data_IF_160767924805
#
_entry.id   IF_160767924805
#
_cell.length_a   1.000
_cell.length_b   1.000
_cell.length_c   1.000
_cell.angle_alpha   90.00
_cell.angle_beta   90.00
_cell.angle_gamma   90.00
#
_symmetry.space_group_name_H-M   'P 1'
#
loop_
_entity.id
_entity.type
_entity.pdbx_description
1 polymer ?
#
# COMPACT_ATOMS: atom_id res chain seq x y z
N UNK A 1 0.35 -64.54 -52.27
CA UNK A 1 -0.56 -63.26 -52.11
C UNK A 1 -0.63 -62.53 -50.37
N UNK A 2 0.51 -61.82 -50.39
CA UNK A 2 0.71 -60.63 -49.44
C UNK A 2 -0.14 -59.78 -49.22
N UNK A 3 -0.56 -59.49 -48.24
CA UNK A 3 -1.15 -58.27 -47.74
C UNK A 3 -0.30 -57.82 -46.69
N UNK A 4 0.21 -56.35 -47.45
CA UNK A 4 0.93 -55.45 -46.15
C UNK A 4 -0.26 -54.52 -45.91
N UNK A 5 -0.16 -54.83 -44.70
CA UNK A 5 -0.93 -53.76 -43.81
C UNK A 5 -0.12 -52.64 -43.19
N UNK A 6 -0.42 -51.47 -44.07
CA UNK A 6 0.20 -50.24 -43.74
C UNK A 6 -0.96 -49.73 -42.06
N UNK A 7 0.59 -49.78 -41.38
CA UNK A 7 -0.05 -49.42 -40.02
C UNK A 7 0.57 -47.79 -39.80
N UNK A 8 -0.40 -46.86 -39.74
CA UNK A 8 -0.65 -45.28 -39.81
C UNK A 8 -0.15 -44.90 -38.55
N UNK A 9 1.11 -44.37 -38.34
CA UNK A 9 1.07 -44.00 -36.74
C UNK A 9 1.22 -42.74 -36.71
N UNK A 10 0.17 -42.45 -36.10
CA UNK A 10 -0.71 -41.33 -35.52
C UNK A 10 -0.03 -40.81 -34.64
N UNK A 11 1.11 -39.75 -34.50
CA UNK A 11 1.93 -39.36 -33.78
C UNK A 11 0.97 -38.17 -33.57
N UNK A 12 0.36 -38.46 -32.31
CA UNK A 12 0.03 -37.12 -31.82
C UNK A 12 0.43 -36.47 -31.02
N UNK A 13 1.43 -35.25 -31.54
CA UNK A 13 2.23 -34.39 -30.88
C UNK A 13 1.30 -33.23 -30.04
N UNK A 14 1.15 -34.02 -28.59
CA UNK A 14 0.56 -32.85 -27.45
C UNK A 14 1.44 -31.87 -27.36
N UNK A 15 1.13 -30.74 -28.04
CA UNK A 15 1.68 -29.78 -27.79
C UNK A 15 1.22 -29.03 -26.36
N UNK A 16 2.18 -29.80 -25.39
CA UNK A 16 1.89 -28.79 -23.81
C UNK A 16 2.41 -27.67 -24.29
N UNK A 17 1.24 -26.53 -24.48
CA UNK A 17 1.64 -25.23 -24.51
C UNK A 17 1.62 -24.58 -22.67
N UNK A 18 2.68 -24.80 -22.57
CA UNK A 18 3.38 -24.41 -21.14
C UNK A 18 3.37 -22.56 -21.12
N UNK A 19 1.59 -22.34 -20.57
CA UNK A 19 1.49 -21.07 -20.71
C UNK A 19 2.11 -20.94 -19.34
N UNK A 20 3.21 -20.00 -19.52
CA UNK A 20 4.34 -19.12 -18.59
C UNK A 20 3.29 -18.28 -17.54
N UNK A 21 2.40 -19.16 -16.40
CA UNK A 21 1.66 -18.25 -15.62
C UNK A 21 2.91 -17.24 -15.19
N UNK A 22 2.92 -16.19 -15.46
CA UNK A 22 3.54 -14.96 -14.79
C UNK A 22 2.46 -14.30 -13.83
N UNK A 23 2.72 -15.27 -12.69
CA UNK A 23 2.53 -14.67 -11.58
C UNK A 23 2.96 -13.02 -11.22
N UNK A 24 2.43 -12.53 -12.10
CA UNK A 24 2.23 -10.54 -11.64
C UNK A 24 1.90 -10.86 -9.97
N UNK A 25 2.61 -10.67 -8.90
CA UNK A 25 2.05 -10.22 -7.89
C UNK A 25 1.66 -9.24 -7.80
N UNK A 26 0.62 -9.15 -7.42
CA UNK A 26 -0.17 -7.65 -7.02
C UNK A 26 0.72 -6.87 -6.17
N UNK A 27 0.41 -5.67 -6.59
CA UNK A 27 1.52 -4.67 -5.30
C UNK A 27 1.00 -4.47 -4.41
N UNK A 28 -0.14 -5.21 -4.02
CA UNK A 28 -0.24 -4.92 -2.32
C UNK A 28 0.33 -6.45 -1.80
N UNK A 29 0.49 -7.59 -2.35
CA UNK A 29 1.02 -8.98 -2.32
C UNK A 29 2.59 -8.72 -2.01
N UNK A 30 3.54 -8.18 -2.48
CA UNK A 30 4.69 -7.43 -2.19
C UNK A 30 4.90 -6.75 -1.60
N UNK A 31 3.78 -6.14 -0.76
CA UNK A 31 3.95 -5.12 0.52
C UNK A 31 4.20 -5.34 1.58
N UNK A 32 3.72 -7.01 1.75
CA UNK A 32 3.03 -7.79 3.14
C UNK A 32 4.70 -7.69 4.28
N UNK A 33 3.76 -7.48 5.40
CA UNK A 33 5.45 -7.01 6.33
C UNK A 33 6.46 -6.71 5.53
N UNK A 34 5.81 -5.57 4.66
CA UNK A 34 7.61 -4.78 3.86
C UNK A 34 7.66 -3.75 4.99
N UNK A 35 8.98 -2.95 5.18
CA UNK A 35 9.36 -2.16 5.80
C UNK A 35 10.28 -1.21 4.80
N UNK A 36 9.99 -0.40 4.14
CA UNK A 36 10.58 0.82 3.31
C UNK A 36 11.46 1.69 4.25
N UNK A 37 12.73 1.66 4.19
CA UNK A 37 13.81 2.87 4.53
C UNK A 37 13.99 3.94 3.44
N UNK A 38 13.74 5.24 3.47
CA UNK A 38 14.43 6.22 1.82
C UNK A 38 15.34 6.72 3.05
N UNK A 39 16.22 6.72 1.88
CA UNK A 39 17.83 7.44 2.17
C UNK A 39 18.00 8.44 1.60
N UNK A 40 17.87 10.01 1.69
CA UNK A 40 18.57 11.06 0.97
C UNK A 40 20.14 11.16 0.81
N UNK A 41 20.79 11.71 0.16
CA UNK A 41 21.78 12.49 0.06
C UNK A 41 21.80 13.91 -1.07
N UNK A 42 22.17 14.71 0.29
CA UNK A 42 22.20 15.93 -0.47
C UNK A 42 23.43 16.02 -1.65
N UNK A 43 23.17 17.12 -2.32
CA UNK A 43 24.26 17.42 -3.58
C UNK A 43 25.73 17.64 -2.49
N UNK A 44 26.79 17.28 -3.25
CA UNK A 44 28.15 17.66 -2.26
C UNK A 44 28.35 16.86 -0.91
N UNK A 45 27.25 16.30 -0.25
CA UNK A 45 27.08 15.02 1.48
C UNK A 45 28.05 14.24 0.41
N UNK A 46 28.39 13.16 1.31
CA UNK A 46 29.18 11.95 1.60
C UNK A 46 28.34 10.87 2.62
N UNK A 47 27.64 11.52 3.51
CA UNK A 47 26.59 10.67 4.32
C UNK A 47 25.30 11.21 3.96
N UNK A 48 24.72 9.77 3.33
CA UNK A 48 23.01 9.98 3.41
C UNK A 48 22.25 10.10 4.87
N UNK A 49 21.26 10.26 4.58
CA UNK A 49 20.31 10.65 5.74
C UNK A 49 19.16 9.97 5.71
N UNK A 50 18.78 9.14 6.79
CA UNK A 50 17.19 8.51 6.69
C UNK A 50 15.88 9.85 6.65
N UNK A 51 15.41 9.83 5.55
CA UNK A 51 14.46 10.92 5.32
C UNK A 51 12.77 10.00 5.47
N UNK A 52 13.15 9.09 5.47
CA UNK A 52 11.49 8.20 5.71
C UNK A 52 11.52 7.14 6.07
N UNK A 53 10.21 6.12 6.99
CA UNK A 53 10.64 5.00 7.03
C UNK A 53 8.86 4.87 7.15
N UNK A 54 8.68 3.38 6.35
CA UNK A 54 7.01 3.08 5.86
C UNK A 54 7.25 1.72 6.52
N UNK A 55 6.13 1.40 7.21
CA UNK A 55 6.05 0.15 7.43
C UNK A 55 4.38 -0.21 7.06
N UNK A 56 4.61 -1.84 6.72
CA UNK A 56 2.96 -2.10 5.67
C UNK A 56 2.99 -3.55 7.13
N UNK A 57 1.61 -3.77 7.36
CA UNK A 57 0.87 -5.60 8.12
C UNK A 57 0.91 -6.72 7.20
N UNK A 58 0.91 -7.58 7.36
CA UNK A 58 0.52 -8.98 6.62
C UNK A 58 -0.28 -8.59 5.54
N UNK A 59 -0.94 -7.87 5.49
CA UNK A 59 -2.11 -7.63 4.34
C UNK A 59 -1.30 -6.34 2.98
N UNK A 60 -0.18 -6.02 3.52
CA UNK A 60 0.21 -5.02 2.63
C UNK A 60 -0.56 -3.94 2.71
N UNK A 61 -0.92 -3.46 4.05
CA UNK A 61 -2.05 -1.75 4.35
C UNK A 61 -0.95 -1.30 4.71
N UNK A 62 -0.59 -0.12 4.46
CA UNK A 62 0.71 0.71 5.25
C UNK A 62 0.08 1.39 6.75
N UNK A 63 0.21 0.69 7.81
CA UNK A 63 0.31 1.13 9.11
C UNK A 63 0.75 2.25 9.99
N UNK A 64 2.41 2.87 9.50
CA UNK A 64 2.99 3.43 9.82
C UNK A 64 3.90 4.52 8.75
N UNK A 65 3.90 5.67 9.08
CA UNK A 65 4.56 6.07 8.55
C UNK A 65 5.50 7.47 9.61
N UNK A 66 6.76 7.33 9.44
CA UNK A 66 7.59 7.90 9.90
C UNK A 66 8.46 9.08 8.60
N UNK A 67 8.22 10.27 9.15
CA UNK A 67 9.32 11.38 8.31
C UNK A 67 10.28 11.65 9.28
N UNK A 68 11.38 12.01 8.98
CA UNK A 68 12.78 12.47 9.28
C UNK A 68 13.19 13.59 8.87
N UNK A 69 14.01 14.54 9.83
CA UNK A 69 14.69 15.51 10.09
C UNK A 69 16.22 15.19 10.58
N UNK A 70 17.25 16.40 10.44
CA UNK A 70 18.25 16.37 10.93
C UNK A 70 18.58 16.51 12.10
N UNK A 71 17.29 16.75 13.02
CA UNK A 71 17.03 16.34 14.77
C UNK A 71 16.74 15.33 14.87
N UNK A 72 16.40 14.20 14.19
CA UNK A 72 15.38 12.86 14.14
C UNK A 72 14.46 13.23 13.66
N UNK A 73 13.13 12.52 14.46
CA UNK A 73 11.50 12.54 14.19
C UNK A 73 11.20 13.56 13.91
N UNK A 74 10.67 14.29 12.94
CA UNK A 74 10.19 15.23 12.39
C UNK A 74 8.30 15.03 12.90
N UNK A 75 8.09 13.55 12.29
CA UNK A 75 7.00 13.45 12.11
C UNK A 75 6.01 11.91 12.15
N UNK A 76 5.04 11.33 12.77
CA UNK A 76 5.01 10.30 12.25
C UNK A 76 3.75 10.10 12.35
N UNK A 77 3.02 9.12 11.29
CA UNK A 77 1.76 8.58 10.93
C UNK A 77 1.37 7.70 11.40
N UNK A 78 0.05 7.07 11.99
CA UNK A 78 -0.26 5.53 12.00
C UNK A 78 -1.85 5.98 11.28
N UNK A 79 -1.80 4.87 11.03
CA UNK A 79 -3.13 4.32 9.83
C UNK A 79 -3.55 3.54 10.34
N UNK A 80 -5.53 3.37 10.83
CA UNK A 80 -6.23 2.08 11.23
C UNK A 80 -7.04 1.40 9.82
N UNK A 81 -7.43 0.64 10.03
CA UNK A 81 -8.34 -0.12 9.02
C UNK A 81 -9.18 -1.13 9.94
N UNK A 82 -10.44 -1.10 9.45
CA UNK A 82 -11.49 -2.57 9.56
C UNK A 82 -11.53 -3.36 9.23
N UNK A 83 -11.43 -4.44 10.08
CA UNK A 83 -11.43 -5.89 9.43
C UNK A 83 -10.50 -5.77 8.32
N UNK A 84 -10.65 -6.46 7.20
CA UNK A 84 -9.96 -6.62 6.50
C UNK A 84 -9.97 -5.57 4.90
N UNK A 85 -10.81 -4.61 5.52
CA UNK A 85 -10.32 -3.17 4.84
C UNK A 85 -9.28 -2.65 3.96
N UNK A 86 -9.45 -2.11 3.11
CA UNK A 86 -8.07 -1.52 2.31
C UNK A 86 -8.24 0.13 2.51
N UNK A 87 -9.29 0.43 3.14
CA UNK A 87 -9.48 1.59 3.06
C UNK A 87 -9.40 2.08 4.93
N UNK A 88 -8.52 2.99 4.33
CA UNK A 88 -7.91 3.90 5.94
C UNK A 88 -9.22 4.33 6.81
N UNK A 89 -9.37 3.99 7.70
CA UNK A 89 -10.43 4.46 8.94
C UNK A 89 -10.00 5.44 9.41
N UNK A 90 -8.98 5.48 10.17
CA UNK A 90 -8.34 6.46 11.06
C UNK A 90 -6.93 6.71 10.27
N UNK A 91 -6.65 7.91 11.02
CA UNK A 91 -5.28 8.48 10.96
C UNK A 91 -4.95 9.48 11.92
N UNK A 92 -3.72 8.66 12.70
CA UNK A 92 -3.31 9.84 13.61
C UNK A 92 -1.81 10.37 13.33
N UNK A 93 -1.83 11.35 14.06
CA UNK A 93 -0.67 12.49 13.47
C UNK A 93 -0.12 12.77 14.59
N UNK A 94 1.43 12.34 14.55
CA UNK A 94 2.25 12.81 15.81
C UNK A 94 3.03 13.34 15.40
N UNK A 95 3.49 14.60 15.89
CA UNK A 95 4.87 15.35 16.49
C UNK A 95 6.13 14.84 16.63
N UNK A 96 7.31 15.39 16.79
CA UNK A 96 8.40 15.09 16.61
C UNK A 96 8.58 14.62 18.34
N UNK A 97 8.03 14.87 19.25
CA UNK A 97 8.07 14.13 20.43
C UNK A 97 6.97 12.87 20.66
N UNK A 98 6.56 12.29 19.62
CA UNK A 98 5.43 11.66 19.83
C UNK A 98 3.68 11.88 20.59
N UNK A 99 4.14 13.11 21.13
CA UNK A 99 2.63 13.32 21.15
C UNK A 99 1.36 13.90 19.98
N UNK A 100 0.48 13.21 19.86
CA UNK A 100 -0.72 13.55 19.44
C UNK A 100 -1.24 15.01 19.00
N UNK A 101 -0.48 15.20 17.64
CA UNK A 101 -1.03 16.55 16.67
C UNK A 101 -1.92 16.77 16.36
N UNK A 102 -2.95 15.90 15.30
CA UNK A 102 -4.25 15.65 15.03
C UNK A 102 -4.42 14.21 15.09
N UNK A 103 -6.32 14.18 14.62
CA UNK A 103 -6.77 12.38 13.87
C UNK A 103 -7.42 13.09 12.99
N UNK A 104 -7.33 12.11 11.93
CA UNK A 104 -8.51 12.26 11.12
C UNK A 104 -9.60 10.61 11.27
N UNK A 105 -10.53 11.04 10.84
CA UNK A 105 -11.32 9.72 10.72
C UNK A 105 -11.98 9.87 8.94
N UNK A 106 -12.12 9.23 8.45
CA UNK A 106 -12.96 8.86 6.94
C UNK A 106 -13.74 8.13 7.12
N UNK A 107 -14.67 8.46 5.85
CA UNK A 107 -16.25 7.83 5.38
C UNK A 107 -15.63 7.25 3.88
N UNK A 108 -16.43 6.47 3.43
CA UNK A 108 -16.44 5.84 1.97
C UNK A 108 -17.57 5.88 1.63
N UNK A 109 -17.79 6.27 0.32
CA UNK A 109 -19.16 5.93 -0.51
C UNK A 109 -18.70 4.40 -1.10
N UNK A 110 -20.11 3.74 -1.18
CA UNK A 110 -19.88 2.46 -1.46
C UNK A 110 -18.92 1.87 -2.56
N UNK A 111 -18.80 2.71 -3.65
CA UNK A 111 -17.70 2.82 -4.58
C UNK A 111 -15.61 2.50 -4.27
N UNK A 112 -15.60 2.81 -2.71
CA UNK A 112 -14.65 3.17 -1.93
C UNK A 112 -14.05 4.66 -2.34
N UNK A 113 -14.41 5.53 -3.00
CA UNK A 113 -14.17 6.79 -3.02
C UNK A 113 -14.10 7.47 -1.66
N UNK A 114 -13.59 8.25 -1.30
CA UNK A 114 -13.76 9.37 -0.28
C UNK A 114 -14.83 9.86 -0.01
N UNK A 115 -15.79 9.98 0.96
CA UNK A 115 -17.28 10.18 0.79
C UNK A 115 -16.96 11.90 2.10
N UNK A 116 -16.49 11.59 3.31
CA UNK A 116 -16.29 12.47 4.20
C UNK A 116 -15.19 12.74 5.17
N UNK A 117 -14.20 13.79 5.73
CA UNK A 117 -13.25 13.91 6.34
C UNK A 117 -13.38 14.55 7.85
N UNK A 118 -13.11 13.60 8.47
CA UNK A 118 -13.25 14.52 10.10
C UNK A 118 -12.13 15.06 10.75
N UNK A 119 -11.92 16.42 10.99
CA UNK A 119 -10.63 16.47 11.42
C UNK A 119 -10.71 16.62 13.17
N UNK A 120 -9.86 16.26 13.86
CA UNK A 120 -9.91 16.37 15.29
C UNK A 120 -8.84 17.02 16.04
N UNK A 121 -8.98 17.38 16.75
CA UNK A 121 -7.45 18.19 17.58
C UNK A 121 -7.06 16.99 18.55
N UNK A 122 -6.05 16.90 19.49
CA UNK A 122 -5.43 16.01 20.37
C UNK A 122 -6.68 16.08 21.43
N UNK A 123 -7.28 16.67 21.67
CA UNK A 123 -8.83 16.86 22.77
C UNK A 123 -9.38 15.74 22.58
N UNK A 124 -9.62 15.41 21.65
CA UNK A 124 -10.80 15.23 20.62
C UNK A 124 -11.84 16.08 19.95
N UNK A 125 -11.86 17.28 20.07
CA UNK A 125 -12.67 18.25 19.99
C UNK A 125 -12.32 18.29 18.03
N UNK A 126 -13.87 17.90 17.44
CA UNK A 126 -14.23 18.22 15.99
C UNK A 126 -13.54 19.55 15.88
N UNK A 127 -12.29 19.81 15.00
CA UNK A 127 -11.97 21.33 14.20
C UNK A 127 -12.15 21.72 12.95
N UNK A 128 -12.41 20.32 11.98
CA UNK A 128 -13.09 21.07 10.25
C UNK A 128 -13.80 19.16 10.15
N UNK A 129 -14.86 19.48 9.25
CA UNK A 129 -15.04 18.50 8.02
C UNK A 129 -14.56 19.03 6.56
N UNK A 130 -14.40 17.74 5.96
CA UNK A 130 -13.85 18.00 4.56
C UNK A 130 -15.13 17.04 4.03
N UNK A 131 -16.01 17.27 3.12
CA UNK A 131 -17.10 16.39 2.09
C UNK A 131 -16.35 16.62 0.35
N UNK A 132 -16.42 15.77 0.19
CA UNK A 132 -15.62 15.55 -1.40
C UNK A 132 -17.32 15.16 -2.49
N UNK A 133 -16.88 15.49 -3.56
CA UNK A 133 -17.62 15.40 -4.34
C UNK A 133 -17.03 14.95 -5.43
N UNK A 134 -17.38 14.10 -6.25
CA UNK A 134 -17.00 13.89 -7.95
C UNK A 134 -17.60 13.85 -8.97
N UNK A 135 -17.20 14.29 -9.66
CA UNK A 135 -17.95 14.26 -11.13
C UNK A 135 -17.11 13.84 -12.16
N UNK A 136 -17.70 13.27 -13.46
CA UNK A 136 -17.17 12.87 -14.55
C UNK A 136 -17.53 13.89 -15.65
N UNK A 137 -15.90 14.13 -16.32
CA UNK A 137 -16.27 14.77 -17.37
C UNK A 137 -16.75 14.35 -18.66
#
# INVERSE_FOLDING_TARGET
MNKHILTLLVLCLLGSTLYAQTNTTSKRERKKNLVVKEWNLRAGSKTPYLDNVVTYDDQGRKIEEIEYASYGQKKRTTYEYEGESTKCKRQIEYDDKNHVSRIKVFEYNDDGTRKKQYNYRPNGKLESTKDFEYSYK
#
